data_IF_416729902868
#
_entry.id   IF_416729902868
#
_cell.length_a   1.000
_cell.length_b   1.000
_cell.length_c   1.000
_cell.angle_alpha   90.00
_cell.angle_beta   90.00
_cell.angle_gamma   90.00
#
_symmetry.space_group_name_H-M   'P 1'
#
loop_
_entity.id
_entity.type
_entity.pdbx_description
1 polymer ?
#
# COMPACT_ATOMS: atom_id res chain seq x y z
N UNK A 1 9.51 -12.81 -17.83
CA UNK A 1 8.51 -13.26 -17.23
C UNK A 1 8.64 -14.67 -16.15
N UNK A 2 8.85 -15.59 -16.92
CA UNK A 2 8.86 -16.70 -15.63
C UNK A 2 10.36 -16.85 -14.85
N UNK A 3 11.01 -15.53 -14.83
CA UNK A 3 11.60 -15.50 -13.74
C UNK A 3 11.07 -15.08 -12.59
N UNK A 4 10.15 -14.08 -12.87
CA UNK A 4 9.65 -13.13 -11.74
C UNK A 4 8.25 -13.82 -11.04
N UNK A 5 7.61 -15.06 -11.95
CA UNK A 5 6.77 -15.81 -11.27
C UNK A 5 7.48 -16.70 -10.33
N UNK A 6 8.72 -17.31 -10.90
CA UNK A 6 9.11 -17.59 -10.25
C UNK A 6 9.55 -17.24 -8.71
N UNK A 7 10.38 -15.48 -9.09
CA UNK A 7 10.72 -15.13 -7.57
C UNK A 7 9.27 -14.99 -6.65
N UNK A 8 8.52 -14.75 -7.56
CA UNK A 8 7.21 -14.39 -6.55
C UNK A 8 6.63 -15.69 -5.83
N UNK A 9 6.58 -17.02 -6.44
CA UNK A 9 6.67 -18.27 -6.14
C UNK A 9 7.47 -18.53 -5.15
N UNK A 10 8.93 -18.77 -4.82
CA UNK A 10 9.75 -18.72 -4.00
C UNK A 10 9.47 -17.93 -2.47
N UNK A 11 9.14 -16.64 -2.96
CA UNK A 11 8.58 -15.85 -1.61
C UNK A 11 7.47 -16.26 -1.01
N UNK A 12 6.60 -16.51 -1.46
CA UNK A 12 5.73 -17.30 -1.00
C UNK A 12 5.78 -18.54 -0.69
N UNK A 13 6.50 -19.56 -0.75
CA UNK A 13 7.21 -20.61 -0.76
C UNK A 13 7.90 -20.50 0.86
N UNK A 14 8.66 -19.76 0.93
CA UNK A 14 9.70 -19.25 1.98
C UNK A 14 8.64 -18.79 2.95
N UNK A 15 7.37 -17.89 2.69
CA UNK A 15 6.85 -17.53 3.63
C UNK A 15 6.39 -18.79 4.33
N UNK A 16 5.75 -19.46 3.45
CA UNK A 16 4.99 -20.82 3.95
C UNK A 16 5.48 -21.31 5.15
N UNK A 17 7.07 -22.13 4.62
CA UNK A 17 7.97 -22.48 5.56
C UNK A 17 8.66 -21.99 6.67
N UNK A 18 8.48 -20.78 6.43
CA UNK A 18 9.29 -20.27 7.96
C UNK A 18 7.68 -18.98 8.81
N UNK A 19 6.45 -19.59 7.93
CA UNK A 19 5.32 -19.29 8.61
C UNK A 19 5.40 -19.76 10.17
N UNK A 20 6.05 -19.33 11.05
CA UNK A 20 5.66 -19.77 12.64
C UNK A 20 4.89 -20.44 12.71
N UNK A 21 5.29 -21.82 13.24
CA UNK A 21 5.08 -23.12 14.20
C UNK A 21 4.61 -22.10 15.15
N UNK A 22 2.88 -22.27 15.56
CA UNK A 22 2.24 -22.12 16.86
C UNK A 22 2.60 -22.71 17.86
N UNK A 23 3.12 -21.88 19.02
CA UNK A 23 3.34 -22.76 20.60
C UNK A 23 2.07 -22.41 20.71
N UNK A 24 0.98 -23.47 21.48
CA UNK A 24 0.13 -23.07 21.66
C UNK A 24 0.70 -22.95 23.38
N UNK A 25 0.46 -22.40 24.21
CA UNK A 25 0.03 -21.77 25.61
C UNK A 25 -1.19 -21.80 26.06
N UNK A 26 -1.97 -22.44 26.37
CA UNK A 26 -3.50 -22.52 26.73
C UNK A 26 -3.94 -21.92 25.21
N UNK A 27 -5.38 -21.09 26.00
CA UNK A 27 -6.52 -21.01 24.35
C UNK A 27 -5.52 -19.56 23.79
N UNK A 28 -4.44 -18.82 24.16
CA UNK A 28 -3.59 -18.11 23.73
C UNK A 28 -2.23 -18.73 22.41
N UNK A 29 -2.59 -18.49 20.99
CA UNK A 29 -1.24 -18.82 20.18
C UNK A 29 -0.46 -17.72 20.12
N UNK A 30 0.71 -18.26 20.76
CA UNK A 30 2.32 -16.96 20.71
C UNK A 30 3.09 -17.38 19.57
N UNK A 31 3.00 -16.57 18.81
CA UNK A 31 3.50 -16.60 17.33
C UNK A 31 5.17 -16.17 17.86
N UNK A 32 6.24 -17.07 17.75
CA UNK A 32 7.55 -16.78 17.64
C UNK A 32 8.12 -16.62 16.05
N UNK A 33 8.39 -15.54 15.72
CA UNK A 33 9.26 -15.24 14.80
C UNK A 33 10.28 -14.54 14.38
N UNK A 34 11.32 -15.81 13.87
CA UNK A 34 12.45 -15.40 14.12
C UNK A 34 12.61 -14.45 12.76
N UNK A 35 13.56 -13.27 13.26
CA UNK A 35 13.93 -12.09 12.16
C UNK A 35 14.87 -12.72 11.20
N UNK A 36 15.36 -13.89 11.02
CA UNK A 36 15.72 -14.50 9.84
C UNK A 36 15.06 -14.78 8.60
N UNK A 37 13.57 -14.93 9.17
CA UNK A 37 12.43 -15.80 8.73
C UNK A 37 11.94 -14.59 7.45
N UNK A 38 11.80 -13.57 8.11
CA UNK A 38 11.54 -12.57 7.33
C UNK A 38 12.85 -11.89 6.48
N UNK A 39 14.00 -12.01 6.59
CA UNK A 39 15.29 -11.46 5.73
C UNK A 39 14.95 -12.53 4.43
N UNK A 40 14.89 -13.80 4.82
CA UNK A 40 15.42 -14.90 3.83
C UNK A 40 13.86 -14.75 2.82
N UNK A 41 12.57 -14.51 3.25
CA UNK A 41 11.53 -14.32 2.40
C UNK A 41 11.34 -12.98 1.83
N UNK A 42 12.12 -11.94 1.79
CA UNK A 42 12.13 -10.73 1.40
C UNK A 42 12.46 -10.63 0.05
N UNK A 43 14.20 -11.39 0.43
CA UNK A 43 15.26 -11.28 -1.13
C UNK A 43 14.98 -11.71 -1.96
N UNK A 44 13.68 -12.56 -2.39
CA UNK A 44 13.67 -13.29 -3.61
C UNK A 44 12.78 -11.46 -4.58
N UNK A 45 12.07 -10.98 -3.52
CA UNK A 45 11.39 -9.84 -4.21
C UNK A 45 12.31 -8.66 -4.45
N UNK A 46 13.60 -8.38 -3.02
CA UNK A 46 14.36 -7.32 -3.44
C UNK A 46 14.81 -7.68 -4.82
N UNK A 47 15.24 -9.11 -4.72
CA UNK A 47 15.87 -9.44 -6.04
C UNK A 47 15.28 -8.28 -7.12
N UNK A 48 13.92 -8.87 -7.50
CA UNK A 48 13.07 -8.60 -8.13
C UNK A 48 13.24 -7.17 -8.35
N UNK A 49 13.40 -6.55 -7.80
CA UNK A 49 13.27 -5.12 -7.24
C UNK A 49 14.82 -4.43 -7.94
N UNK A 50 15.88 -5.38 -7.35
CA UNK A 50 17.55 -4.87 -7.78
C UNK A 50 16.99 -5.22 -9.46
N UNK A 51 17.10 -6.22 -9.51
CA UNK A 51 17.27 -6.67 -11.34
C UNK A 51 16.22 -6.34 -12.25
N UNK A 52 15.43 -5.30 -11.65
CA UNK A 52 13.97 -4.65 -12.78
C UNK A 52 14.70 -3.25 -13.66
N UNK A 53 15.08 -3.76 -14.76
CA UNK A 53 15.61 -2.35 -16.03
C UNK A 53 14.11 -2.01 -16.80
N UNK A 54 13.90 -0.50 -16.66
CA UNK A 54 13.03 0.14 -17.88
C UNK A 54 11.50 -0.41 -17.28
N UNK A 55 11.27 -0.50 -15.68
CA UNK A 55 10.27 -0.72 -15.11
C UNK A 55 9.06 0.33 -14.71
N UNK A 56 8.30 0.79 -14.70
CA UNK A 56 7.29 2.01 -13.64
C UNK A 56 8.04 3.18 -13.77
N UNK A 57 7.07 3.93 -14.11
CA UNK A 57 7.38 5.42 -14.69
C UNK A 57 8.01 6.55 -14.30
N UNK A 58 8.21 6.55 -13.15
CA UNK A 58 9.87 7.16 -12.26
C UNK A 58 10.63 6.70 -12.36
N UNK A 59 11.15 5.27 -12.13
CA UNK A 59 12.07 4.84 -12.53
C UNK A 59 12.83 4.28 -13.87
N UNK A 60 11.83 4.96 -15.16
CA UNK A 60 12.18 4.03 -16.18
C UNK A 60 13.32 5.21 -16.75
N UNK A 61 14.52 4.65 -16.72
CA UNK A 61 15.68 5.66 -17.40
C UNK A 61 15.09 6.10 -18.68
N UNK A 62 14.11 5.75 -19.53
CA UNK A 62 13.84 6.16 -20.90
C UNK A 62 12.59 7.25 -21.03
N UNK A 63 11.88 6.88 -19.97
CA UNK A 63 10.98 8.09 -19.93
C UNK A 63 10.60 8.63 -18.91
N UNK A 64 11.32 8.65 -17.67
CA UNK A 64 10.80 8.68 -16.25
C UNK A 64 11.95 10.06 -15.99
N UNK A 65 11.45 11.03 -15.52
CA UNK A 65 11.63 12.38 -15.28
C UNK A 65 12.96 12.22 -13.98
N UNK A 66 13.22 11.12 -13.01
CA UNK A 66 14.01 11.15 -12.13
C UNK A 66 15.36 10.64 -12.87
N UNK A 67 15.50 10.11 -13.58
CA UNK A 67 17.06 9.58 -14.38
C UNK A 67 17.61 10.59 -15.20
N UNK A 68 16.59 11.75 -15.56
CA UNK A 68 16.97 12.64 -15.85
C UNK A 68 17.62 13.63 -14.83
N UNK A 69 17.07 14.10 -14.16
CA UNK A 69 17.19 14.79 -12.96
C UNK A 69 18.55 14.44 -11.79
N UNK A 70 18.66 13.60 -12.19
CA UNK A 70 19.98 12.08 -11.05
C UNK A 70 20.55 12.66 -11.94
N UNK A 71 20.86 12.49 -13.37
CA UNK A 71 22.33 12.45 -13.98
C UNK A 71 22.65 13.99 -14.14
N UNK A 72 21.75 14.89 -14.23
CA UNK A 72 21.89 16.70 -14.05
C UNK A 72 22.63 16.78 -12.15
N UNK A 73 22.07 16.10 -11.35
CA UNK A 73 22.45 16.15 -10.10
C UNK A 73 23.97 15.77 -9.75
N UNK A 74 24.34 14.45 -10.54
CA UNK A 74 25.30 13.95 -10.57
C UNK A 74 27.02 14.69 -11.11
N UNK A 75 25.87 15.51 -12.10
CA UNK A 75 27.26 16.62 -12.56
C UNK A 75 27.44 17.75 -11.76
N UNK A 76 26.10 18.53 -11.38
CA UNK A 76 26.01 19.30 -10.20
C UNK A 76 25.38 19.18 -9.16
N UNK A 77 25.91 18.55 -8.28
CA UNK A 77 24.90 18.42 -7.13
C UNK A 77 24.43 19.85 -6.33
N UNK A 78 24.94 20.88 -7.06
CA UNK A 78 24.60 22.31 -6.09
C UNK A 78 22.89 23.22 -6.80
N UNK A 79 22.76 22.44 -7.92
CA UNK A 79 21.36 22.65 -8.42
C UNK A 79 19.95 22.76 -8.36
N UNK A 80 19.54 23.61 -8.18
CA UNK A 80 17.98 23.62 -7.21
C UNK A 80 17.36 22.27 -7.79
N UNK A 81 16.91 21.49 -6.89
CA UNK A 81 16.04 20.53 -6.99
C UNK A 81 14.87 20.54 -5.94
N UNK A 82 13.87 21.07 -6.10
CA UNK A 82 12.37 21.23 -5.28
C UNK A 82 11.70 20.03 -5.80
N UNK A 83 11.79 19.55 -5.00
CA UNK A 83 10.66 18.32 -4.54
C UNK A 83 10.39 17.93 -3.17
N UNK A 84 9.64 16.92 -3.20
CA UNK A 84 9.35 16.89 -1.49
C UNK A 84 11.11 16.47 -0.97
N UNK A 85 10.98 17.28 0.48
CA UNK A 85 12.24 17.78 1.42
C UNK A 85 12.86 16.26 0.89
N UNK A 86 12.56 15.38 1.90
CA UNK A 86 13.51 14.47 2.11
C UNK A 86 13.71 13.35 1.19
N UNK A 87 12.95 13.32 -0.42
CA UNK A 87 13.76 13.26 -1.45
C UNK A 87 14.57 13.55 -2.20
N UNK A 88 14.28 14.80 -1.92
CA UNK A 88 15.31 15.73 -2.52
C UNK A 88 17.08 15.38 -1.99
N UNK A 89 16.53 15.33 -0.71
CA UNK A 89 17.70 15.31 0.07
C UNK A 89 18.17 13.86 -0.10
N UNK A 90 17.46 12.71 -0.08
CA UNK A 90 18.13 11.61 -0.04
C UNK A 90 18.70 11.58 -1.31
N UNK A 91 18.52 11.96 -2.99
CA UNK A 91 18.73 12.05 -3.86
C UNK A 91 20.30 12.79 -3.79
N UNK A 92 20.44 14.33 -3.61
CA UNK A 92 21.07 14.57 -3.73
C UNK A 92 22.22 14.05 -2.74
N UNK A 93 22.14 13.25 -1.53
CA UNK A 93 23.06 12.57 -1.12
C UNK A 93 23.89 11.69 -1.81
N UNK A 94 23.11 10.78 -2.34
CA UNK A 94 23.38 9.81 -3.41
C UNK A 94 24.28 10.45 -4.53
N UNK A 95 23.99 11.64 -5.22
CA UNK A 95 24.44 12.30 -6.10
C UNK A 95 25.50 12.68 -5.80
N UNK A 96 26.10 13.16 -4.54
CA UNK A 96 27.23 13.98 -4.03
C UNK A 96 28.50 12.40 -3.69
N UNK A 97 27.87 11.03 -3.11
CA UNK A 97 28.45 10.30 -3.11
C UNK A 97 28.75 9.41 -4.53
N UNK A 98 28.38 10.17 -5.70
CA UNK A 98 28.64 9.43 -6.67
C UNK A 98 27.61 8.40 -6.69
N UNK A 99 27.13 7.58 -5.94
CA UNK A 99 25.90 6.69 -6.30
C UNK A 99 25.71 6.51 -7.81
N UNK A 100 25.52 5.29 -8.18
CA UNK A 100 24.82 5.20 -9.81
C UNK A 100 23.48 4.85 -9.70
N UNK A 101 22.29 5.70 -10.42
CA UNK A 101 20.91 5.84 -10.13
C UNK A 101 20.10 4.25 -9.78
N UNK A 102 20.96 3.62 -10.47
CA UNK A 102 19.92 1.72 -10.35
C UNK A 102 20.53 1.83 -8.60
N UNK A 103 21.51 2.31 -8.18
CA UNK A 103 21.69 1.55 -6.91
C UNK A 103 20.62 2.93 -5.50
N UNK A 104 20.48 4.06 -6.02
CA UNK A 104 19.50 5.03 -5.78
C UNK A 104 17.99 4.63 -5.32
N UNK A 105 17.72 4.02 -6.60
CA UNK A 105 16.30 3.17 -6.79
C UNK A 105 16.18 2.27 -6.25
N UNK A 106 17.20 1.25 -6.09
CA UNK A 106 17.23 -0.33 -5.47
C UNK A 106 16.75 -0.03 -4.14
N UNK A 107 17.89 1.36 -3.49
CA UNK A 107 17.70 1.67 -1.96
C UNK A 107 16.34 1.88 -1.72
N UNK A 108 15.64 2.46 -2.74
CA UNK A 108 14.23 2.97 -2.03
C UNK A 108 13.12 2.06 -2.14
N UNK A 109 13.24 1.22 -2.85
CA UNK A 109 12.44 0.07 -3.05
C UNK A 109 12.55 -1.01 -1.44
N UNK A 110 14.05 -0.81 -1.68
CA UNK A 110 14.42 -2.09 -0.38
C UNK A 110 13.93 -1.38 1.25
N UNK A 111 14.02 0.09 1.10
CA UNK A 111 12.68 0.79 2.66
C UNK A 111 11.50 0.15 2.24
N UNK A 112 11.27 0.04 1.33
CA UNK A 112 10.09 -0.52 1.14
C UNK A 112 9.17 -2.06 1.57
N UNK A 113 10.24 -2.61 0.61
CA UNK A 113 10.02 -3.91 0.97
C UNK A 113 10.37 -4.31 2.07
N UNK A 114 11.54 -4.30 3.16
CA UNK A 114 11.43 -4.27 4.19
C UNK A 114 10.40 -4.09 5.36
N UNK A 115 9.92 -2.38 5.31
CA UNK A 115 8.86 -2.16 5.86
C UNK A 115 7.47 -2.88 5.86
N UNK A 116 7.31 -3.13 4.04
CA UNK A 116 5.92 -3.99 4.26
C UNK A 116 6.20 -5.45 4.58
N UNK A 117 7.10 -6.05 4.56
CA UNK A 117 7.53 -7.35 5.35
C UNK A 117 7.62 -7.00 6.78
N UNK A 118 7.71 -5.97 7.49
CA UNK A 118 7.80 -6.04 9.15
C UNK A 118 6.86 -5.65 8.79
N UNK A 119 5.51 -4.79 9.20
CA UNK A 119 4.30 -5.11 8.85
C UNK A 119 3.81 -6.37 8.90
N UNK A 120 3.46 -7.04 7.73
CA UNK A 120 3.26 -8.55 7.74
C UNK A 120 3.70 -9.82 8.75
N UNK A 121 5.02 -9.29 9.03
CA UNK A 121 5.55 -9.95 9.86
C UNK A 121 5.00 -9.45 11.27
N UNK A 122 4.88 -8.46 11.60
CA UNK A 122 4.46 -8.47 12.87
C UNK A 122 2.56 -7.89 13.19
N UNK A 123 2.06 -7.87 12.03
CA UNK A 123 0.98 -7.48 12.21
C UNK A 123 -0.12 -8.80 11.62
N UNK A 124 0.15 -9.53 10.72
CA UNK A 124 -0.59 -10.20 9.88
C UNK A 124 -1.18 -11.65 10.59
N UNK A 125 -2.34 -12.24 10.61
CA UNK A 125 -2.92 -13.00 11.42
C UNK A 125 -2.11 -14.16 10.52
N UNK A 126 -2.07 -14.00 9.07
CA UNK A 126 -1.87 -14.96 8.12
C UNK A 126 -0.56 -14.25 6.86
N UNK A 127 0.51 -14.83 7.21
CA UNK A 127 1.64 -14.13 6.21
C UNK A 127 1.72 -14.59 4.97
N UNK A 128 1.57 -15.90 4.85
CA UNK A 128 1.36 -16.19 3.24
C UNK A 128 0.33 -15.45 2.55
N UNK A 129 -0.48 -15.44 3.09
CA UNK A 129 -1.98 -14.49 2.35
C UNK A 129 -1.61 -13.15 2.04
N UNK A 130 -0.83 -12.84 3.42
CA UNK A 130 -0.78 -11.05 2.95
C UNK A 130 0.38 -10.82 2.17
N UNK A 131 1.24 -12.08 1.69
CA UNK A 131 2.44 -11.70 0.60
C UNK A 131 1.66 -11.89 -0.35
N UNK A 132 0.90 -12.92 -0.59
CA UNK A 132 0.09 -13.02 -1.90
C UNK A 132 -0.70 -11.73 -2.12
N UNK A 133 -1.18 -11.30 -1.32
CA UNK A 133 -1.69 -10.05 -1.38
C UNK A 133 -1.04 -8.93 -1.62
N UNK A 134 0.02 -8.54 -1.53
CA UNK A 134 0.94 -7.61 -1.74
C UNK A 134 1.34 -7.78 -3.16
N UNK A 135 1.80 -9.23 -3.86
CA UNK A 135 2.03 -9.62 -4.91
C UNK A 135 0.79 -9.22 -5.87
N UNK A 136 -0.49 -9.09 -5.36
CA UNK A 136 -1.20 -9.99 -6.46
C UNK A 136 -2.76 -7.86 -6.31
N UNK A 137 -2.42 -7.45 -5.14
CA UNK A 137 -3.31 -6.20 -5.37
C UNK A 137 -2.29 -4.52 -5.71
N UNK A 138 -1.47 -4.81 -6.81
CA UNK A 138 -0.72 -4.06 -7.27
C UNK A 138 0.19 -3.37 -6.33
N UNK A 139 0.19 -3.05 -5.59
CA UNK A 139 1.16 -2.36 -4.18
C UNK A 139 2.55 -2.91 -4.33
N UNK A 140 3.12 -3.99 -4.95
CA UNK A 140 4.46 -4.32 -5.33
C UNK A 140 4.72 -3.71 -6.59
N UNK A 141 4.04 -3.34 -7.61
CA UNK A 141 4.69 -2.80 -8.90
C UNK A 141 4.07 -1.54 -8.85
N UNK A 142 3.22 -0.83 -7.88
CA UNK A 142 3.36 0.40 -7.54
C UNK A 142 4.36 1.07 -6.87
N UNK A 143 5.51 0.59 -5.95
CA UNK A 143 6.29 1.07 -5.60
C UNK A 143 7.50 0.98 -6.80
N UNK A 144 7.33 0.35 -7.75
CA UNK A 144 8.44 1.23 -9.37
C UNK A 144 7.97 2.16 -9.84
N UNK A 145 6.77 2.66 -9.61
CA UNK A 145 6.58 3.43 -10.51
C UNK A 145 5.83 5.17 -9.50
N UNK A 146 5.74 4.86 -8.70
CA UNK A 146 6.00 5.97 -7.54
C UNK A 146 6.65 6.26 -6.23
N UNK A 147 7.91 6.19 -6.94
CA UNK A 147 9.02 6.36 -5.62
C UNK A 147 8.96 7.11 -4.53
N UNK A 148 8.11 8.07 -4.71
CA UNK A 148 8.24 9.23 -3.67
C UNK A 148 7.10 8.76 -2.72
N UNK A 149 5.99 8.46 -3.35
CA UNK A 149 5.14 7.64 -2.84
C UNK A 149 5.31 6.58 -1.81
N UNK A 150 6.03 5.51 -2.43
CA UNK A 150 6.32 4.07 -1.51
C UNK A 150 7.54 4.25 -0.51
N UNK A 151 8.22 5.24 -0.50
CA UNK A 151 8.97 6.00 0.72
C UNK A 151 7.76 6.42 1.73
N UNK A 152 7.08 7.40 1.27
CA UNK A 152 6.60 7.84 2.34
C UNK A 152 5.67 6.41 3.28
N UNK A 153 4.95 5.64 2.56
CA UNK A 153 4.31 4.70 2.72
C UNK A 153 5.27 3.85 3.97
N UNK A 154 6.35 3.50 3.25
CA UNK A 154 7.49 3.13 3.98
C UNK A 154 7.39 3.10 5.68
N UNK A 155 8.02 4.61 5.91
CA UNK A 155 7.98 5.03 7.23
C UNK A 155 5.96 5.20 7.83
N UNK A 156 5.05 5.42 7.06
CA UNK A 156 3.69 4.88 8.02
C UNK A 156 3.63 3.01 7.80
N UNK A 157 4.34 2.41 7.21
CA UNK A 157 4.29 0.76 7.84
C UNK A 157 4.93 0.32 9.26
N UNK A 158 6.07 1.28 9.47
CA UNK A 158 6.77 1.48 10.64
C UNK A 158 6.11 2.25 11.50
N UNK A 159 5.39 2.88 11.49
CA UNK A 159 4.60 3.69 12.46
C UNK A 159 3.36 2.90 12.90
N UNK A 160 2.71 1.55 11.77
CA UNK A 160 2.06 1.27 12.24
C UNK A 160 2.51 -0.13 12.99
N UNK A 161 3.49 -0.87 12.78
CA UNK A 161 4.48 -1.91 13.34
C UNK A 161 5.01 -1.36 15.02
N UNK A 162 4.75 0.18 15.85
CA UNK A 162 5.47 0.44 16.57
C UNK A 162 4.20 0.72 17.76
N UNK A 163 2.91 1.09 16.52
CA UNK A 163 1.62 1.25 17.39
C UNK A 163 0.75 0.22 18.06
N UNK A 164 1.55 -0.75 17.35
CA UNK A 164 1.16 -2.22 17.62
C UNK A 164 1.65 -3.32 18.26
N UNK A 165 2.71 -2.71 18.42
CA UNK A 165 3.73 -3.31 19.35
C UNK A 165 3.22 -3.39 21.08
N UNK A 166 3.05 -4.69 21.52
CA UNK A 166 2.24 -4.73 22.72
C UNK A 166 2.47 -4.15 23.85
N UNK A 167 4.03 -3.91 24.00
CA UNK A 167 4.58 -2.91 25.11
C UNK A 167 4.15 -1.40 25.26
N UNK A 168 4.01 -0.79 24.24
CA UNK A 168 3.63 0.49 23.71
C UNK A 168 2.22 1.28 22.76
N UNK A 169 1.41 0.63 23.36
CA UNK A 169 0.07 0.49 22.27
C UNK A 169 -0.46 2.27 22.80
N UNK A 170 0.72 3.24 22.25
CA UNK A 170 0.58 4.92 22.50
C UNK A 170 1.18 5.64 21.46
N UNK A 171 0.74 6.20 20.95
CA UNK A 171 1.49 7.41 20.18
C UNK A 171 2.84 7.66 20.88
N UNK A 172 4.30 7.48 20.45
CA UNK A 172 5.56 7.92 21.16
C UNK A 172 6.19 8.60 20.21
N UNK A 173 7.16 9.38 20.43
CA UNK A 173 8.05 10.14 19.66
C UNK A 173 8.71 9.31 18.12
N UNK A 174 8.91 8.19 18.36
CA UNK A 174 9.29 7.26 17.46
C UNK A 174 8.06 7.11 16.16
N UNK A 175 6.95 7.11 16.04
CA UNK A 175 5.45 7.23 15.85
C UNK A 175 5.65 8.62 14.60
N UNK A 176 6.12 9.54 15.81
CA UNK A 176 6.07 10.71 15.27
C UNK A 176 6.85 11.34 14.15
N UNK A 177 8.50 10.91 14.36
CA UNK A 177 9.14 10.91 13.95
C UNK A 177 9.35 10.44 12.58
N UNK A 178 8.42 8.99 12.38
CA UNK A 178 7.91 8.40 11.35
C UNK A 178 6.77 9.18 10.04
N UNK A 179 5.85 10.05 10.87
CA UNK A 179 4.75 10.77 10.54
C UNK A 179 5.72 11.72 9.68
N UNK A 180 6.48 12.98 10.53
CA UNK A 180 6.97 13.71 9.59
C UNK A 180 7.80 13.29 8.26
N UNK A 181 8.92 12.22 8.45
CA UNK A 181 9.44 11.30 7.30
C UNK A 181 8.57 11.13 6.37
N UNK A 182 7.25 10.53 6.74
CA UNK A 182 6.45 10.04 5.47
C UNK A 182 6.02 11.48 4.82
N UNK A 183 5.72 12.81 5.43
CA UNK A 183 5.09 13.69 5.09
C UNK A 183 6.08 14.85 4.49
N UNK A 184 7.73 14.78 4.46
CA UNK A 184 8.59 14.74 4.11
C UNK A 184 9.12 14.48 3.03
N UNK A 185 9.30 12.97 2.34
CA UNK A 185 8.36 12.32 1.54
C UNK A 185 7.76 12.29 0.82
N UNK A 186 6.69 12.52 1.03
CA UNK A 186 5.78 12.79 0.11
C UNK A 186 4.64 13.70 0.94
N UNK A 187 4.70 14.80 0.61
CA UNK A 187 3.16 15.94 1.28
C UNK A 187 1.67 15.11 1.35
N UNK A 188 1.02 14.20 0.36
CA UNK A 188 -0.19 13.37 0.71
C UNK A 188 -0.24 12.54 1.63
N UNK A 189 0.80 12.32 2.04
CA UNK A 189 0.90 10.95 3.50
C UNK A 189 0.05 11.87 4.48
N UNK A 190 -0.06 12.87 4.46
CA UNK A 190 -0.79 13.69 5.36
C UNK A 190 -2.43 13.35 5.81
N UNK A 191 -2.82 13.07 4.61
CA UNK A 191 -4.26 12.64 4.90
C UNK A 191 -4.01 10.83 5.47
N UNK A 192 -3.22 10.09 5.36
CA UNK A 192 -2.85 8.58 5.65
C UNK A 192 -2.51 9.16 6.99
N UNK A 193 -2.24 10.26 7.55
CA UNK A 193 -1.70 10.54 9.33
C UNK A 193 -3.15 10.90 9.85
N UNK A 194 -3.91 11.80 9.14
CA UNK A 194 -5.17 11.72 9.39
C UNK A 194 -6.11 10.65 9.88
N UNK A 195 -6.25 10.29 9.32
CA UNK A 195 -7.13 8.47 8.74
C UNK A 195 -6.70 7.73 10.61
N UNK A 196 -5.15 7.64 10.40
CA UNK A 196 -4.25 6.84 11.27
C UNK A 196 -4.93 7.55 12.96
N UNK A 197 -4.67 8.55 13.10
CA UNK A 197 -5.22 9.31 14.28
C UNK A 197 -6.89 8.63 14.62
N UNK A 198 -7.38 9.19 13.20
CA UNK A 198 -8.97 9.19 13.45
C UNK A 198 -9.27 7.87 14.16
N UNK A 199 -8.35 6.74 13.45
CA UNK A 199 -8.27 4.98 13.50
C UNK A 199 -8.19 4.32 15.19
N UNK A 200 -7.43 5.59 15.80
CA UNK A 200 -7.28 5.43 17.31
C UNK A 200 -8.51 5.22 18.07
N UNK A 201 -9.42 6.10 18.00
CA UNK A 201 -10.44 6.15 18.52
C UNK A 201 -11.42 4.74 18.68
N UNK A 202 -12.33 4.04 19.59
CA UNK A 202 -12.97 2.97 19.33
C UNK A 202 -14.28 3.31 19.20
N UNK A 203 -14.75 3.19 17.99
CA UNK A 203 -16.04 3.29 17.43
C UNK A 203 -17.00 2.22 17.59
N UNK A 204 -18.08 2.17 18.15
CA UNK A 204 -18.75 1.16 18.61
C UNK A 204 -19.63 0.80 17.09
N UNK A 205 -20.26 -0.69 17.32
CA UNK A 205 -20.23 -1.26 15.90
C UNK A 205 -21.50 -0.51 15.10
N UNK A 206 -22.44 -0.09 16.64
CA UNK A 206 -24.08 0.70 15.66
C UNK A 206 -23.81 2.34 15.31
N UNK A 207 -22.55 2.44 16.03
CA UNK A 207 -21.73 3.81 15.39
C UNK A 207 -21.22 3.69 14.25
N UNK A 208 -20.54 2.84 13.79
CA UNK A 208 -20.12 2.38 12.42
C UNK A 208 -21.01 2.06 11.27
N UNK A 209 -22.02 2.11 11.65
CA UNK A 209 -23.18 1.19 10.70
C UNK A 209 -23.95 2.84 10.58
N UNK A 210 -24.16 3.14 11.26
CA UNK A 210 -24.99 4.58 11.07
C UNK A 210 -23.65 5.52 9.95
N UNK A 211 -23.10 5.81 10.45
CA UNK A 211 -21.37 6.43 9.98
C UNK A 211 -21.42 6.10 8.48
N UNK A 212 -21.53 4.48 8.11
CA UNK A 212 -21.33 4.28 7.14
C UNK A 212 -22.75 4.75 5.84
N UNK A 213 -23.73 4.26 6.29
CA UNK A 213 -25.09 4.94 6.02
C UNK A 213 -24.96 6.14 5.59
N UNK A 214 -24.47 6.66 6.61
CA UNK A 214 -24.49 8.46 6.27
C UNK A 214 -23.73 8.18 5.17
N UNK A 215 -22.25 8.14 5.11
CA UNK A 215 -21.75 8.30 4.16
C UNK A 215 -21.60 7.90 2.46
N UNK A 216 -22.97 6.79 2.95
CA UNK A 216 -23.26 6.73 1.43
C UNK A 216 -24.52 7.31 0.64
N UNK A 217 -25.33 7.81 2.22
CA UNK A 217 -26.71 8.73 1.66
C UNK A 217 -26.19 10.21 1.38
N UNK A 218 -24.89 10.58 1.80
CA UNK A 218 -24.38 11.64 1.52
C UNK A 218 -23.47 11.64 0.33
N UNK A 219 -22.89 10.79 0.28
CA UNK A 219 -21.99 10.66 -1.07
C UNK A 219 -22.23 11.54 -2.40
N UNK A 220 -23.26 11.68 -2.65
CA UNK A 220 -23.60 12.71 -4.02
C UNK A 220 -23.39 13.73 -3.72
N UNK A 221 -23.27 14.36 -2.58
CA UNK A 221 -23.09 15.77 -1.81
C UNK A 221 -21.73 16.24 -1.60
N UNK A 222 -21.12 15.47 -0.85
CA UNK A 222 -19.18 14.60 -1.01
C UNK A 222 -18.76 15.11 -1.88
N UNK A 223 -19.19 14.34 -2.92
CA UNK A 223 -18.22 14.54 -4.22
C UNK A 223 -18.66 15.58 -5.13
N UNK A 224 -19.82 16.37 -4.84
CA UNK A 224 -20.25 17.55 -5.49
C UNK A 224 -18.86 18.68 -4.90
N UNK A 225 -19.10 18.52 -3.26
CA UNK A 225 -18.47 19.63 -2.38
C UNK A 225 -16.74 19.60 -2.78
N UNK A 226 -16.48 18.14 -2.49
CA UNK A 226 -15.02 18.09 -2.86
C UNK A 226 -14.75 18.49 -4.12
N UNK A 227 -15.18 18.29 -5.37
CA UNK A 227 -14.82 18.76 -6.68
C UNK A 227 -14.70 20.21 -6.59
N UNK A 228 -15.68 21.09 -6.33
CA UNK A 228 -15.58 22.31 -6.03
C UNK A 228 -14.43 23.10 -5.34
N UNK A 229 -13.89 22.51 -4.32
CA UNK A 229 -12.74 22.58 -3.53
C UNK A 229 -11.74 22.41 -4.20
N UNK A 230 -11.30 20.98 -5.04
CA UNK A 230 -10.37 20.59 -5.87
C UNK A 230 -10.63 21.67 -6.75
N UNK A 231 -11.52 21.99 -7.83
CA UNK A 231 -11.28 23.05 -8.97
C UNK A 231 -10.16 25.00 -8.42
N UNK A 232 -10.71 25.18 -7.16
CA UNK A 232 -9.80 25.82 -6.54
C UNK A 232 -8.27 25.77 -6.31
N UNK A 233 -8.02 24.77 -6.53
CA UNK A 233 -6.42 24.12 -5.48
C UNK A 233 -5.36 24.86 -7.08
N UNK A 234 -4.75 24.55 -6.93
CA UNK A 234 -3.21 24.90 -8.17
C UNK A 234 -3.64 23.34 -8.82
N UNK A 235 -3.72 21.95 -8.03
CA UNK A 235 -3.55 21.02 -8.17
C UNK A 235 -4.94 20.80 -9.40
N UNK A 236 -6.20 21.46 -9.26
CA UNK A 236 -7.20 21.12 -9.71
C UNK A 236 -6.93 22.32 -11.03
N UNK A 237 -6.04 23.57 -10.93
CA UNK A 237 -6.15 24.29 -11.79
C UNK A 237 -4.98 23.53 -12.89
N UNK A 238 -3.85 22.16 -12.64
CA UNK A 238 -3.23 21.90 -13.61
C UNK A 238 -3.73 20.90 -14.33
N UNK A 239 -4.88 20.30 -14.05
CA UNK A 239 -5.43 18.76 -14.52
C UNK A 239 -7.05 18.39 -14.80
N UNK A 240 -7.44 19.76 -14.33
CA UNK A 240 -8.74 19.45 -14.73
C UNK A 240 -8.60 20.17 -15.89
N UNK A 241 -9.70 19.07 -17.37
CA UNK A 241 -9.74 18.95 -18.40
C UNK A 241 -8.48 18.52 -19.44
N UNK A 242 -7.71 18.31 -18.72
CA UNK A 242 -6.84 17.16 -19.11
C UNK A 242 -6.71 15.83 -18.97
N UNK A 243 -6.42 14.90 -20.03
CA UNK A 243 -6.03 13.52 -19.99
C UNK A 243 -5.70 13.06 -18.61
N UNK A 244 -5.39 14.02 -17.79
CA UNK A 244 -5.08 13.08 -16.71
C UNK A 244 -5.87 13.87 -15.15
N UNK A 245 -6.80 14.25 -15.64
CA UNK A 245 -7.92 14.97 -15.21
C UNK A 245 -9.43 14.28 -15.16
N UNK A 246 -9.80 13.39 -16.06
CA UNK A 246 -11.03 12.93 -16.67
C UNK A 246 -10.91 11.40 -16.09
N UNK A 247 -12.39 11.33 -15.16
CA UNK A 247 -12.65 10.70 -14.81
C UNK A 247 -11.60 9.32 -14.62
N UNK A 248 -11.01 9.47 -13.37
CA UNK A 248 -10.36 7.45 -12.89
C UNK A 248 -10.93 7.78 -11.12
N UNK A 249 -12.36 7.57 -11.44
CA UNK A 249 -12.83 6.51 -10.41
C UNK A 249 -12.80 5.31 -10.67
N UNK A 250 -12.57 4.68 -9.62
CA UNK A 250 -12.68 3.02 -9.96
C UNK A 250 -14.34 2.40 -8.70
N UNK A 251 -15.16 1.57 -10.07
CA UNK A 251 -16.26 1.38 -9.40
C UNK A 251 -15.32 0.27 -8.74
N UNK A 252 -14.78 -0.99 -9.23
CA UNK A 252 -14.06 -2.19 -9.03
C UNK A 252 -13.72 -1.88 -7.52
N UNK A 253 -12.63 -0.90 -7.18
CA UNK A 253 -12.15 -0.55 -6.23
C UNK A 253 -13.34 -0.02 -4.87
N UNK A 254 -13.93 0.81 -5.32
CA UNK A 254 -15.83 0.69 -4.48
C UNK A 254 -15.97 -0.53 -4.21
N UNK A 255 -16.63 -0.75 -4.60
CA UNK A 255 -17.66 -1.91 -4.27
C UNK A 255 -16.26 -2.85 -3.84
N UNK A 256 -15.24 -2.71 -3.69
CA UNK A 256 -13.89 -3.69 -3.18
C UNK A 256 -14.06 -3.43 -1.83
N UNK A 257 -13.66 -2.04 -1.18
CA UNK A 257 -14.19 -1.56 -0.13
C UNK A 257 -15.15 -1.58 0.65
N UNK A 258 -16.43 -1.44 0.11
CA UNK A 258 -17.86 -1.30 0.47
C UNK A 258 -18.11 -2.62 0.95
N UNK A 259 -17.55 -4.08 0.29
CA UNK A 259 -17.76 -5.54 0.64
C UNK A 259 -16.98 -5.66 1.94
N UNK A 260 -15.75 -5.14 1.82
CA UNK A 260 -14.44 -5.36 2.85
C UNK A 260 -15.35 -5.04 4.18
N UNK A 261 -15.36 -3.80 4.03
CA UNK A 261 -16.05 -2.22 5.40
C UNK A 261 -17.08 -3.78 5.94
N UNK A 262 -18.23 -3.89 5.13
CA UNK A 262 -19.35 -4.85 5.77
C UNK A 262 -19.19 -6.05 5.85
N UNK A 263 -18.25 -6.76 5.40
CA UNK A 263 -17.68 -8.07 6.18
C UNK A 263 -17.16 -7.71 7.67
N UNK A 264 -16.29 -6.36 8.08
CA UNK A 264 -15.85 -6.21 9.19
C UNK A 264 -16.85 -5.90 9.88
N UNK A 265 -17.97 -5.51 9.33
CA UNK A 265 -19.09 -5.07 10.69
C UNK A 265 -20.20 -6.20 10.84
N UNK A 266 -20.08 -7.55 10.10
CA UNK A 266 -20.42 -8.33 10.06
C UNK A 266 -19.81 -9.06 11.36
N UNK A 267 -18.08 -9.19 10.98
CA UNK A 267 -17.61 -9.69 11.80
C UNK A 267 -17.06 -9.26 13.32
N UNK A 268 -17.22 -8.33 13.54
CA UNK A 268 -16.81 -6.94 14.40
C UNK A 268 -16.37 -7.83 16.00
N UNK A 269 -17.04 -8.16 16.62
CA UNK A 269 -17.28 -8.96 18.10
C UNK A 269 -16.33 -9.44 17.70
N UNK A 270 -16.62 -10.28 16.99
CA UNK A 270 -14.63 -11.43 17.09
C UNK A 270 -13.96 -11.06 16.46
N UNK A 271 -13.69 -9.89 15.84
CA UNK A 271 -12.37 -9.72 15.37
C UNK A 271 -11.93 -8.70 17.08
N UNK A 272 -12.68 -8.04 17.68
CA UNK A 272 -12.31 -7.35 18.91
C UNK A 272 -12.25 -8.26 19.85
N UNK A 273 -12.76 -9.83 19.57
CA UNK A 273 -12.35 -10.87 20.69
C UNK A 273 -10.82 -10.85 20.64
N UNK A 274 -10.37 -11.39 19.54
CA UNK A 274 -8.93 -11.62 18.68
C UNK A 274 -8.10 -10.35 19.02
N UNK A 275 -7.96 -9.49 19.12
CA UNK A 275 -7.33 -8.21 19.82
C UNK A 275 -8.08 -6.61 19.50
N UNK A 276 -8.56 -6.05 20.82
CA UNK A 276 -9.20 -5.01 20.84
C UNK A 276 -8.69 -3.89 19.74
N UNK A 277 -6.93 -4.19 19.66
CA UNK A 277 -6.23 -2.96 18.93
C UNK A 277 -6.65 -3.12 17.27
N UNK A 278 -7.23 -4.52 16.78
CA UNK A 278 -8.15 -4.28 15.45
C UNK A 278 -9.26 -3.49 15.54
N UNK A 279 -9.31 -2.53 16.54
CA UNK A 279 -10.37 -1.68 16.11
C UNK A 279 -10.08 -0.95 15.03
N UNK A 280 -8.22 -0.30 14.89
CA UNK A 280 -7.63 0.41 14.30
C UNK A 280 -7.75 0.02 12.70
N UNK A 281 -7.51 -1.34 12.47
CA UNK A 281 -8.07 -2.04 11.42
C UNK A 281 -9.25 -1.49 10.71
N UNK A 282 -10.59 -2.02 11.29
CA UNK A 282 -11.52 -1.23 10.83
C UNK A 282 -11.67 -0.14 10.80
N UNK A 283 -11.17 0.96 11.30
CA UNK A 283 -11.53 2.36 11.42
C UNK A 283 -10.69 2.94 10.12
N UNK A 284 -9.11 2.37 9.78
CA UNK A 284 -8.84 2.69 8.33
C UNK A 284 -9.38 2.07 7.74
N UNK A 285 -10.15 0.86 7.45
CA UNK A 285 -11.02 0.49 6.10
C UNK A 285 -12.21 1.21 5.94
N UNK A 286 -12.87 1.61 6.96
CA UNK A 286 -13.68 3.06 7.11
C UNK A 286 -13.06 3.95 6.05
N UNK A 287 -12.20 4.82 6.50
CA UNK A 287 -11.16 5.86 5.90
C UNK A 287 -10.74 5.45 4.47
N UNK A 288 -10.58 3.85 3.91
CA UNK A 288 -10.48 3.49 3.01
C UNK A 288 -11.79 4.07 2.06
N UNK A 289 -12.78 2.98 2.28
CA UNK A 289 -14.26 3.21 2.43
C UNK A 289 -14.65 4.32 1.78
N UNK A 290 -14.76 5.86 2.79
CA UNK A 290 -14.99 7.00 2.46
C UNK A 290 -14.32 8.02 1.29
N UNK A 291 -12.96 7.41 0.92
CA UNK A 291 -12.05 7.80 0.16
C UNK A 291 -11.92 7.33 -1.28
N UNK A 292 -12.57 5.77 -1.14
CA UNK A 292 -12.81 5.37 -2.56
C UNK A 292 -14.17 5.77 -2.83
N UNK A 293 -15.29 5.82 -2.10
CA UNK A 293 -16.43 6.16 -2.71
C UNK A 293 -16.57 7.78 -3.31
N UNK A 294 -15.97 8.28 -2.77
CA UNK A 294 -15.53 9.84 -2.94
C UNK A 294 -14.85 9.92 -4.30
N UNK A 295 -13.99 8.67 -4.55
CA UNK A 295 -12.80 9.16 -5.85
C UNK A 295 -12.94 9.63 -7.24
N UNK A 296 -14.91 9.58 -7.27
CA UNK A 296 -15.06 10.34 -8.73
C UNK A 296 -14.95 11.73 -8.53
N UNK A 297 -14.27 12.66 -7.06
CA UNK A 297 -14.20 14.22 -7.05
C UNK A 297 -12.67 14.05 -6.91
N UNK A 298 -11.59 12.87 -6.83
CA UNK A 298 -10.40 13.08 -6.74
C UNK A 298 -9.59 12.49 -8.11
N UNK A 299 -9.14 13.95 -8.71
CA UNK A 299 -7.77 13.64 -9.35
C UNK A 299 -7.29 12.94 -9.17
N UNK A 300 -6.31 11.57 -9.82
CA UNK A 300 -5.55 10.93 -9.62
C UNK A 300 -6.16 9.90 -8.24
N UNK A 301 -7.52 9.20 -8.02
CA UNK A 301 -7.80 8.52 -6.93
C UNK A 301 -6.63 7.47 -6.51
N UNK A 302 -6.15 6.99 -7.50
CA UNK A 302 -4.95 5.81 -7.09
C UNK A 302 -4.24 6.48 -6.33
N UNK A 303 -3.47 7.91 -6.71
CA UNK A 303 -2.27 8.18 -5.58
C UNK A 303 -3.17 8.65 -4.04
N UNK A 304 -3.94 8.30 -4.10
CA UNK A 304 -4.55 8.78 -2.54
C UNK A 304 -4.74 6.92 -1.81
N UNK A 305 -5.32 5.94 -2.80
CA UNK A 305 -5.67 4.93 -2.65
C UNK A 305 -4.36 3.97 -2.25
N UNK A 306 -3.42 4.04 -2.45
CA UNK A 306 -2.22 3.22 -1.91
C UNK A 306 -1.34 3.33 -0.66
N UNK A 307 -2.27 4.08 -0.19
CA UNK A 307 -1.81 4.65 1.06
C UNK A 307 -2.57 3.57 2.05
N UNK A 308 -3.99 2.82 1.72
CA UNK A 308 -4.55 2.64 2.70
C UNK A 308 -4.47 0.73 2.39
N UNK A 309 -3.94 0.84 0.96
CA UNK A 309 -4.13 -1.10 0.15
C UNK A 309 -3.00 -1.76 1.80
N UNK A 310 -2.34 -1.33 2.01
CA UNK A 310 -1.91 -2.31 3.30
C UNK A 310 -2.40 -2.33 4.70
N UNK A 311 -3.16 -1.88 4.48
CA UNK A 311 -4.48 -2.20 5.70
C UNK A 311 -5.43 -3.35 5.01
N UNK A 312 -5.62 -3.61 3.56
CA UNK A 312 -6.78 -4.65 3.10
C UNK A 312 -5.65 -5.89 3.25
N UNK A 313 -4.20 -5.81 3.00
CA UNK A 313 -3.51 -7.06 2.87
C UNK A 313 -3.46 -7.26 4.44
N UNK A 314 -3.57 -6.76 5.76
CA UNK A 314 -4.21 -7.02 6.89
C UNK A 314 -5.08 -7.59 7.32
N UNK A 315 -6.47 -7.06 6.93
CA UNK A 315 -7.86 -6.76 7.19
C UNK A 315 -7.99 -8.40 6.53
N UNK A 316 -7.60 -8.67 5.34
CA UNK A 316 -8.04 -9.71 4.96
C UNK A 316 -8.48 -11.68 5.44
N UNK A 317 -6.61 -11.48 5.82
CA UNK A 317 -6.42 -12.64 6.49
C UNK A 317 -6.92 -12.60 7.98
N UNK A 318 -6.66 -11.12 8.53
CA UNK A 318 -7.88 -11.21 10.15
C UNK A 318 -8.92 -11.93 10.16
N UNK A 319 -10.06 -11.24 8.85
CA UNK A 319 -11.36 -11.57 8.43
C UNK A 319 -10.96 -13.38 8.35
N UNK A 320 -10.52 -13.75 7.46
CA UNK A 320 -10.20 -15.39 7.05
C UNK A 320 -10.12 -16.33 9.04
N UNK A 321 -9.10 -15.78 9.65
CA UNK A 321 -8.85 -16.31 10.78
C UNK A 321 -9.83 -16.15 11.57
N UNK A 322 -10.66 -15.48 12.21
CA UNK A 322 -11.94 -15.18 12.70
C UNK A 322 -13.09 -16.34 12.10
N UNK A 323 -12.84 -17.05 10.96
CA UNK A 323 -14.22 -18.13 10.72
C UNK A 323 -13.71 -19.44 11.82
N UNK A 324 -14.80 -19.61 12.15
CA UNK A 324 -14.45 -21.00 12.74
C UNK A 324 -14.24 -22.45 12.30
N UNK A 325 -14.86 -22.58 11.09
CA UNK A 325 -15.58 -23.63 10.35
C UNK A 325 -14.43 -23.84 9.40
N UNK A 326 -13.43 -25.00 9.55
CA UNK A 326 -12.02 -25.22 8.16
C UNK A 326 -13.39 -25.08 6.52
N UNK A 327 -13.84 -25.62 6.43
CA UNK A 327 -14.58 -25.51 5.28
C UNK A 327 -14.69 -24.42 4.56
N UNK A 328 -15.11 -23.71 5.43
CA UNK A 328 -15.51 -22.03 5.07
C UNK A 328 -14.29 -21.38 4.90
N UNK A 329 -13.13 -21.72 5.81
CA UNK A 329 -11.93 -21.22 5.65
C UNK A 329 -11.33 -21.54 4.65
N UNK A 330 -10.91 -22.23 4.08
CA UNK A 330 -10.63 -22.76 2.87
C UNK A 330 -11.54 -21.92 1.62
N UNK A 331 -12.60 -22.39 1.47
CA UNK A 331 -13.38 -21.25 0.45
C UNK A 331 -12.98 -20.14 0.50
N UNK A 332 -12.82 -19.83 1.90
CA UNK A 332 -12.17 -18.15 1.64
C UNK A 332 -11.11 -17.76 1.55
N UNK A 333 -10.51 -18.39 1.50
CA UNK A 333 -9.03 -18.01 0.93
C UNK A 333 -8.55 -18.76 -0.53
N UNK A 334 -9.44 -19.63 -1.00
CA UNK A 334 -10.18 -19.89 -2.40
C UNK A 334 -10.40 -18.45 -3.23
N UNK A 335 -11.57 -17.78 -2.62
CA UNK A 335 -12.40 -17.00 -2.58
C UNK A 335 -11.60 -15.49 -2.97
N UNK A 336 -10.66 -15.58 -1.97
CA UNK A 336 -9.44 -13.97 -1.79
C UNK A 336 -8.28 -14.61 -3.16
N UNK A 337 -8.09 -15.85 -3.03
CA UNK A 337 -7.17 -16.13 -4.63
C UNK A 337 -7.68 -15.83 -5.79
N UNK A 338 -8.85 -15.88 -6.09
CA UNK A 338 -9.64 -15.94 -7.27
C UNK A 338 -9.68 -14.30 -7.23
N UNK A 339 -10.28 -13.88 -6.37
CA UNK A 339 -10.93 -11.95 -6.62
C UNK A 339 -9.68 -11.64 -6.86
N UNK A 340 -8.26 -12.18 -6.04
CA UNK A 340 -7.15 -11.01 -5.88
C UNK A 340 -6.29 -11.32 -7.54
N UNK A 341 -6.42 -12.13 -8.40
CA UNK A 341 -5.97 -12.59 -9.62
C UNK A 341 -6.89 -12.23 -10.64
N UNK A 342 -8.37 -12.05 -10.15
CA UNK A 342 -9.08 -11.46 -11.23
C UNK A 342 -8.74 -9.94 -10.87
N UNK A 343 -8.54 -9.14 -10.35
CA UNK A 343 -7.79 -7.73 -9.88
C UNK A 343 -6.99 -7.63 -10.44
N UNK A 344 -5.97 -8.37 -10.36
CA UNK A 344 -4.39 -8.34 -11.13
C UNK A 344 -5.10 -8.51 -12.67
N UNK A 345 -5.47 -9.14 -12.95
CA UNK A 345 -6.00 -9.68 -14.44
C UNK A 345 -6.79 -8.05 -15.10
N UNK A 346 -7.57 -7.84 -14.30
CA UNK A 346 -7.95 -6.32 -14.67
C UNK A 346 -7.87 -5.29 -14.90
N UNK A 347 -6.45 -5.08 -13.77
CA UNK A 347 -5.45 -4.29 -13.60
C UNK A 347 -4.33 -3.92 -14.88
N UNK A 348 -3.99 -5.26 -15.29
CA UNK A 348 -2.88 -5.49 -16.06
C UNK A 348 -2.76 -5.23 -17.38
N UNK A 349 -4.14 -6.49 -17.91
CA UNK A 349 -4.74 -7.12 -19.20
C UNK A 349 -5.77 -6.23 -19.52
N UNK A 350 -6.98 -5.75 -18.67
CA UNK A 350 -8.13 -5.12 -19.12
C UNK A 350 -7.97 -3.75 -19.35
N UNK A 351 -6.80 -2.94 -18.51
CA UNK A 351 -6.90 -1.53 -18.40
C UNK A 351 -8.07 -0.84 -17.55
N UNK A 352 -8.69 -1.81 -16.71
CA UNK A 352 -9.31 -1.04 -15.91
C UNK A 352 -9.54 0.64 -15.34
N UNK A 353 -9.42 1.74 -15.76
CA UNK A 353 -9.45 2.85 -15.14
C UNK A 353 -7.88 3.12 -14.96
N UNK A 354 -7.01 2.58 -16.18
CA UNK A 354 -5.72 2.43 -16.15
C UNK A 354 -5.33 2.91 -17.79
N UNK A 355 -6.06 4.01 -18.18
CA UNK A 355 -5.44 4.72 -19.58
C UNK A 355 -4.31 5.21 -19.95
N UNK A 356 -4.07 6.47 -18.54
CA UNK A 356 -3.07 6.74 -18.30
C UNK A 356 -1.97 6.47 -17.49
N UNK A 357 -2.19 4.89 -17.56
CA UNK A 357 -0.86 3.91 -16.97
C UNK A 357 -0.24 2.98 -18.04
N UNK A 358 -0.34 3.62 -19.20
CA UNK A 358 0.40 2.44 -20.19
C UNK A 358 2.05 2.98 -19.87
N UNK A 359 1.98 3.55 -19.19
CA UNK A 359 3.63 3.85 -18.99
C UNK A 359 3.96 3.39 -17.56
N UNK A 360 3.28 2.53 -16.94
CA UNK A 360 3.71 1.50 -15.78
C UNK A 360 4.44 0.54 -16.45
N UNK A 361 5.60 0.12 -17.85
CA UNK A 361 6.06 -0.64 -18.20
C UNK A 361 6.13 -1.84 -16.98
N UNK A 362 5.10 -2.63 -16.89
CA UNK A 362 5.27 -3.37 -15.46
C UNK A 362 6.47 -4.52 -16.43
N UNK A 363 6.91 -5.52 -15.23
CA UNK A 363 7.89 -6.36 -15.69
C UNK A 363 7.47 -7.67 -16.54
N UNK A 364 6.11 -7.39 -16.56
CA UNK A 364 4.89 -8.28 -17.90
C UNK A 364 5.05 -7.46 -19.69
N UNK A 365 5.10 -6.00 -19.14
CA UNK A 365 4.56 -5.25 -20.84
C UNK A 365 5.86 -5.55 -21.49
N UNK A 366 7.05 -5.22 -21.14
CA UNK A 366 8.04 -4.77 -21.47
C UNK A 366 8.83 -6.10 -22.76
N UNK A 367 8.04 -7.12 -22.83
CA UNK A 367 8.13 -8.04 -23.98
C UNK A 367 7.78 -7.51 -25.45
N UNK A 368 6.96 -6.43 -25.22
CA UNK A 368 6.47 -6.27 -26.84
C UNK A 368 7.07 -5.16 -27.21
N UNK A 369 8.21 -4.27 -26.93
CA UNK A 369 9.29 -3.57 -27.61
C UNK A 369 10.54 -4.15 -27.81
N UNK A 370 10.70 -5.77 -27.82
CA UNK A 370 11.59 -6.36 -28.19
C UNK A 370 11.16 -7.21 -29.19
N UNK A 371 10.57 -7.26 -29.68
CA UNK A 371 9.74 -7.71 -30.74
C UNK A 371 9.69 -7.09 -31.98
#
# INVERSE_FOLDING_TARGET
MLNYYFAFFVAIALTCLFSVRSVQKGFCTVKVRKASSFAIASLPIALVFLLRWGVGIDANWYVGTYPQIYRLLLNDPTQPYETDPLFSLLTKLFCYLKIPYFWWVFFLGLIYIVAFFNLVYRCSSNTPISVFLFLTTDLFFFAFGALKQALAISFLLIAYCELLNKRERRINWRIVLMFILSFMAHSSALLCVICFCFSLVRLSKAFLIKITIGTVVLCPFTIFGLSKIIEKTEYGREFIGTQYGENQGSLTHMVFSFVLLVLLIVFYERILEFDEMNCFWVNMTFCYFVLMINSPALIQTFRIVYYFMPTVIIVIPLLISVIRKRALRVVSVLGVILVSVFIFWNTYYNNDGKFSYENYQTIFSYTEFLS
#
